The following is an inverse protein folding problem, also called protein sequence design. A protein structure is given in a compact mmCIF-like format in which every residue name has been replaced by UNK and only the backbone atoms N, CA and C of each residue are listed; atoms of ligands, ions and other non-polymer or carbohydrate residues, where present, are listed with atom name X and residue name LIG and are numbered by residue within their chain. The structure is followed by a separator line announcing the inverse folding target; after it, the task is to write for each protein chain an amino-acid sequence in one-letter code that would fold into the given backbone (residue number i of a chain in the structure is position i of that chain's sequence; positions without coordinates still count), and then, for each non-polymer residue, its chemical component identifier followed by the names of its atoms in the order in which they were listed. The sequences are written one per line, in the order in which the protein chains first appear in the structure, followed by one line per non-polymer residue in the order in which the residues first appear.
data_IF_035618095592
#
_entry.id   IF_035618095592
#
_cell.length_a   1.000
_cell.length_b   1.000
_cell.length_c   1.000
_cell.angle_alpha   90.00
_cell.angle_beta   90.00
_cell.angle_gamma   90.00
#
_symmetry.space_group_name_H-M   'P 1'
#
loop_
_entity.id
_entity.type
_entity.pdbx_description
1 polymer ?
#
# COMPACT_ATOMS: atom_id res chain seq x y z
N UNK A 1 2.42 12.84 2.60
CA UNK A 1 1.17 11.85 2.37
C UNK A 1 1.12 12.48 0.70
N UNK A 2 1.03 11.33 -0.07
CA UNK A 2 0.87 10.99 -1.37
C UNK A 2 0.28 12.37 -2.25
N UNK A 3 -0.46 13.01 -1.53
CA UNK A 3 -1.84 13.93 -1.94
C UNK A 3 -0.50 15.02 -1.94
N UNK A 4 0.39 15.49 -1.19
CA UNK A 4 1.10 16.69 -1.17
C UNK A 4 2.07 16.59 -2.30
N UNK A 5 2.37 15.04 -2.94
CA UNK A 5 3.27 15.15 -4.39
C UNK A 5 1.99 14.98 -5.68
N UNK A 6 1.25 14.65 -5.37
CA UNK A 6 -0.42 15.00 -6.25
C UNK A 6 -1.26 14.38 -5.91
N UNK A 7 -2.29 16.10 -6.14
CA UNK A 7 -3.49 15.72 -5.61
C UNK A 7 -4.51 14.50 -6.27
N UNK A 8 -3.99 14.12 -7.82
CA UNK A 8 -4.95 13.02 -7.44
C UNK A 8 -5.34 11.66 -6.94
N UNK A 9 -4.33 11.29 -6.10
CA UNK A 9 -3.85 10.69 -5.09
C UNK A 9 -4.99 10.45 -4.02
N UNK A 10 -5.74 11.47 -3.66
CA UNK A 10 -7.06 11.46 -2.97
C UNK A 10 -7.72 10.86 -3.53
N UNK A 11 -8.20 10.64 -4.61
CA UNK A 11 -9.28 9.83 -5.21
C UNK A 11 -9.17 8.27 -5.57
N UNK A 12 -7.54 7.41 -5.18
CA UNK A 12 -7.47 6.44 -4.94
C UNK A 12 -7.49 5.52 -3.63
N UNK A 13 -8.72 4.34 -3.93
CA UNK A 13 -9.03 3.51 -3.24
C UNK A 13 -7.82 2.79 -2.38
N UNK A 14 -7.04 3.54 -1.88
CA UNK A 14 -5.66 2.71 -1.39
C UNK A 14 -6.18 1.97 0.02
N UNK A 15 -7.34 2.30 0.78
CA UNK A 15 -7.80 1.25 1.97
C UNK A 15 -8.41 0.40 1.63
N UNK A 16 -9.42 0.27 0.52
CA UNK A 16 -9.79 -0.63 0.30
C UNK A 16 -9.02 -1.97 -0.46
N UNK A 17 -7.90 -1.61 -0.84
CA UNK A 17 -6.91 -2.59 -1.34
C UNK A 17 -6.11 -2.70 0.17
N UNK A 18 -5.61 -2.22 0.84
CA UNK A 18 -5.16 -3.22 2.09
C UNK A 18 -6.32 -3.95 2.55
N UNK A 19 -7.50 -3.24 2.89
CA UNK A 19 -8.46 -4.19 3.24
C UNK A 19 -8.52 -5.35 2.94
N UNK A 20 -8.93 -5.54 1.62
CA UNK A 20 -8.85 -6.48 0.56
C UNK A 20 -7.33 -7.43 1.15
N UNK A 21 -6.08 -7.06 1.05
CA UNK A 21 -4.81 -7.67 1.40
C UNK A 21 -5.00 -7.70 3.19
N UNK A 22 -5.45 -7.59 4.07
CA UNK A 22 -5.54 -7.18 5.61
C UNK A 22 -4.49 -8.35 6.11
N UNK A 23 -4.93 -9.45 5.79
CA UNK A 23 -3.75 -10.31 6.47
C UNK A 23 -2.00 -10.28 6.30
N UNK A 24 -1.89 -10.34 4.78
CA UNK A 24 -0.50 -9.47 3.79
C UNK A 24 -0.34 -8.37 4.67
N UNK A 25 -0.84 -7.44 4.76
CA UNK A 25 -0.97 -5.85 5.41
C UNK A 25 -0.02 -6.59 6.91
N UNK A 26 -0.84 -7.15 7.90
CA UNK A 26 -0.49 -7.87 9.49
C UNK A 26 0.90 -8.68 9.43
N UNK A 27 1.09 -9.46 8.36
CA UNK A 27 2.18 -10.42 8.08
C UNK A 27 3.27 -9.43 7.66
N UNK A 28 3.64 -8.48 6.93
CA UNK A 28 4.44 -7.36 6.42
C UNK A 28 4.87 -6.55 7.68
N UNK A 29 3.95 -6.32 8.67
CA UNK A 29 3.96 -5.09 9.38
C UNK A 29 4.85 -6.40 10.62
N UNK A 30 4.10 -7.43 10.88
CA UNK A 30 4.56 -8.42 12.10
C UNK A 30 6.73 -8.90 11.64
N UNK A 31 6.59 -9.30 10.27
CA UNK A 31 8.16 -9.57 9.96
C UNK A 31 9.19 -8.35 9.71
N UNK A 32 8.41 -6.76 9.58
CA UNK A 32 9.11 -5.77 9.54
C UNK A 32 9.47 -5.55 10.88
N UNK A 33 8.89 -5.82 12.02
CA UNK A 33 9.36 -5.60 13.97
C UNK A 33 10.30 -6.48 13.90
N UNK A 34 9.52 -7.98 13.11
CA UNK A 34 11.19 -9.18 13.97
C UNK A 34 12.11 -8.98 13.16
N UNK A 35 12.58 -8.50 12.03
CA UNK A 35 13.48 -8.47 11.35
C UNK A 35 14.06 -6.49 11.85
N UNK A 36 13.81 -5.91 12.50
CA UNK A 36 14.00 -4.89 12.91
C UNK A 36 14.54 -3.65 11.65
N UNK A 37 13.72 -4.19 10.75
CA UNK A 37 13.77 -3.67 8.85
C UNK A 37 12.48 -3.25 8.42
N UNK A 38 11.78 -1.85 8.22
CA UNK A 38 10.47 -1.78 7.15
C UNK A 38 10.41 -1.94 6.00
N UNK A 39 11.60 -2.50 5.40
CA UNK A 39 11.54 -3.21 3.90
C UNK A 39 10.45 -3.30 3.31
N UNK A 40 10.12 -4.76 3.83
CA UNK A 40 8.93 -5.83 4.36
C UNK A 40 7.47 -4.86 3.81
N UNK A 41 7.25 -3.87 4.63
CA UNK A 41 6.33 -2.88 4.77
C UNK A 41 6.59 -2.11 3.57
N UNK A 42 7.45 -1.62 3.29
CA UNK A 42 7.13 -0.59 1.93
C UNK A 42 7.31 -1.33 0.75
N UNK A 43 8.11 -2.43 0.74
CA UNK A 43 7.61 -2.80 -0.65
C UNK A 43 6.09 -3.54 -0.89
N UNK A 44 5.59 -3.90 0.22
CA UNK A 44 3.93 -4.33 0.46
C UNK A 44 3.18 -2.88 -0.01
N UNK A 45 3.48 -2.13 0.65
CA UNK A 45 2.54 -0.51 0.58
C UNK A 45 2.59 0.14 -0.72
N UNK A 46 4.07 -0.19 -1.57
CA UNK A 46 4.50 0.03 -2.74
C UNK A 46 3.63 -0.42 -3.88
N UNK A 47 3.61 -2.18 -3.57
CA UNK A 47 2.32 -2.58 -4.31
C UNK A 47 0.76 -2.66 -4.20
N UNK A 48 0.62 -1.68 -3.51
CA UNK A 48 -0.51 -1.68 -3.18
C UNK A 48 -0.73 -0.51 -3.59
N UNK A 49 -0.42 0.33 -3.51
CA UNK A 49 -0.43 2.00 -4.22
C UNK A 49 -0.09 1.62 -5.87
N UNK A 50 0.33 0.48 -6.39
CA UNK A 50 0.78 0.78 -7.47
C UNK A 50 -0.53 -0.66 -8.28
N UNK A 51 -1.27 -1.29 -7.39
CA UNK A 51 -2.16 -2.05 -7.56
C UNK A 51 -3.61 -0.99 -7.57
N UNK A 52 -3.55 -0.40 -6.89
CA UNK A 52 -4.90 0.65 -6.61
C UNK A 52 -5.07 1.71 -8.33
N UNK A 53 -3.61 1.92 -8.11
CA UNK A 53 -3.48 2.76 -9.87
C UNK A 53 -3.53 2.01 -11.17
N UNK A 54 -3.54 1.24 -10.90
CA UNK A 54 -3.11 0.47 -12.63
C UNK A 54 -4.69 -0.34 -12.01
N UNK A 55 -5.44 -0.36 -11.48
CA UNK A 55 -7.16 -0.32 -11.36
C UNK A 55 -7.74 0.51 -11.93
N UNK A 56 -7.52 1.73 -11.28
CA UNK A 56 -7.80 3.08 -11.97
C UNK A 56 -7.40 3.26 -13.39
N UNK A 57 -6.58 2.98 -14.02
CA UNK A 57 -6.07 3.28 -15.24
C UNK A 57 -5.75 2.60 -16.22
N UNK A 58 -6.50 1.10 -15.85
CA UNK A 58 -7.03 -0.18 -16.70
C UNK A 58 -8.46 -0.08 -17.07
N UNK A 59 -9.25 0.78 -16.31
CA UNK A 59 -10.91 1.30 -16.33
C UNK A 59 -10.72 1.66 -17.17
#
# INVERSE_FOLDING_TARGET
MLRNYNSNFEYIPIEEEIYINKEKYYNAIAESHNNNNANVFIDFMLDIILSSVTKIVSE
#
